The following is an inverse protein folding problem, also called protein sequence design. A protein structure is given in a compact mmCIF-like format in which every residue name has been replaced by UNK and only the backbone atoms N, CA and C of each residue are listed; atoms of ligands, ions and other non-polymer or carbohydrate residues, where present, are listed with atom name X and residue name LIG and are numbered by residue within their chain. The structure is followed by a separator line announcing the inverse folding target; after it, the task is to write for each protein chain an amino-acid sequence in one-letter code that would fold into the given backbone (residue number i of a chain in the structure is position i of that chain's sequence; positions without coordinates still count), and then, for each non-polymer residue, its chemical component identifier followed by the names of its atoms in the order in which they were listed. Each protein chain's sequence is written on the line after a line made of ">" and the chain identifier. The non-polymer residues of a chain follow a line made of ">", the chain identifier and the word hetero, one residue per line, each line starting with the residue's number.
data_IF_735542588788
#
_entry.id   IF_735542588788
#
_cell.length_a   1.000
_cell.length_b   1.000
_cell.length_c   1.000
_cell.angle_alpha   90.00
_cell.angle_beta   90.00
_cell.angle_gamma   90.00
#
_symmetry.space_group_name_H-M   'P 1'
#
loop_
_entity.id
_entity.type
_entity.pdbx_description
1 polymer ?
#
# COMPACT_ATOMS: atom_id res chain seq x y z
N UNK A 1 25.44 -9.28 -5.01
CA UNK A 1 24.47 -8.29 -5.58
C UNK A 1 23.58 -9.08 -6.76
N UNK A 2 22.44 -8.02 -6.78
CA UNK A 2 21.84 -8.55 -7.92
C UNK A 2 21.87 -8.24 -9.35
N UNK A 3 21.49 -8.89 -10.28
CA UNK A 3 21.62 -8.26 -12.11
C UNK A 3 20.55 -7.56 -11.90
N UNK A 4 20.84 -6.11 -13.49
CA UNK A 4 19.32 -5.25 -13.73
C UNK A 4 18.28 -6.85 -14.00
N UNK A 5 18.24 -7.95 -14.53
CA UNK A 5 17.39 -8.42 -14.59
C UNK A 5 16.84 -9.00 -13.48
N UNK A 6 17.29 -9.52 -12.35
CA UNK A 6 17.07 -9.95 -11.01
C UNK A 6 15.98 -8.88 -10.53
N UNK A 7 17.02 -7.63 -10.41
CA UNK A 7 16.01 -6.36 -9.80
C UNK A 7 14.81 -6.52 -10.52
N UNK A 8 14.22 -6.59 -11.90
CA UNK A 8 13.65 -6.24 -12.59
C UNK A 8 12.38 -7.79 -12.19
N UNK A 9 12.93 -8.38 -12.04
CA UNK A 9 12.47 -9.63 -11.14
C UNK A 9 11.42 -9.61 -9.92
N UNK A 10 12.68 -8.67 -9.35
CA UNK A 10 11.48 -8.62 -7.89
C UNK A 10 10.79 -6.96 -7.63
N UNK A 11 11.37 -6.39 -8.96
CA UNK A 11 9.72 -5.28 -9.03
C UNK A 11 8.32 -5.93 -9.33
N UNK A 12 8.78 -6.85 -10.42
CA UNK A 12 7.45 -7.69 -11.26
C UNK A 12 7.21 -8.26 -9.99
N UNK A 13 7.40 -9.57 -9.11
CA UNK A 13 7.26 -9.91 -7.67
C UNK A 13 6.34 -9.22 -7.06
N UNK A 14 6.98 -7.69 -6.44
CA UNK A 14 6.65 -6.82 -5.35
C UNK A 14 5.14 -5.98 -6.34
N UNK A 15 4.97 -6.08 -7.41
CA UNK A 15 3.83 -5.62 -8.03
C UNK A 15 2.73 -6.43 -7.70
N UNK A 16 3.11 -7.77 -8.06
CA UNK A 16 1.93 -8.58 -7.94
C UNK A 16 1.33 -9.11 -6.43
N UNK A 17 2.35 -9.08 -5.45
CA UNK A 17 2.09 -9.14 -4.06
C UNK A 17 1.46 -7.96 -3.42
N UNK A 18 1.72 -6.45 -4.00
CA UNK A 18 0.66 -5.73 -2.83
C UNK A 18 -0.91 -5.66 -2.79
N UNK A 19 -1.52 -6.41 -3.75
CA UNK A 19 -2.91 -6.83 -3.51
C UNK A 19 -3.19 -7.57 -2.34
N UNK A 20 -2.58 -8.42 -2.21
CA UNK A 20 -2.32 -9.37 -1.09
C UNK A 20 -1.83 -8.26 0.45
N UNK A 21 -0.62 -8.28 0.54
CA UNK A 21 -0.74 -7.07 1.39
C UNK A 21 -1.38 -6.43 1.72
N UNK A 22 -1.96 -5.37 0.91
CA UNK A 22 -3.18 -4.22 1.35
C UNK A 22 -4.36 -5.37 1.75
N UNK A 23 -4.43 -6.56 1.10
CA UNK A 23 -6.24 -7.13 1.88
C UNK A 23 -5.54 -7.92 3.05
N UNK A 24 -4.01 -8.35 3.35
CA UNK A 24 -3.83 -8.97 4.71
C UNK A 24 -2.92 -8.68 5.72
N UNK A 25 -2.73 -6.87 5.64
CA UNK A 25 -1.83 -6.47 6.36
C UNK A 25 -2.56 -4.22 6.37
N UNK A 26 -3.78 -4.52 5.73
CA UNK A 26 -4.08 -3.21 6.16
C UNK A 26 -3.06 -2.30 6.33
N UNK A 27 -3.78 -1.61 7.67
CA UNK A 27 -3.11 -0.26 8.06
C UNK A 27 -1.03 -0.35 7.75
N UNK A 28 -0.78 -1.40 7.75
CA UNK A 28 0.55 -1.89 7.99
C UNK A 28 1.29 -2.27 6.98
N UNK A 29 0.30 -2.28 5.69
CA UNK A 29 0.66 -2.57 4.72
C UNK A 29 1.95 -1.74 3.71
N UNK A 30 2.18 -0.51 3.96
CA UNK A 30 2.92 -0.08 3.57
C UNK A 30 4.45 0.16 4.27
N UNK A 31 4.52 -0.04 5.19
CA UNK A 31 5.33 -0.71 6.08
C UNK A 31 6.46 -2.07 5.69
N UNK A 32 5.33 -2.84 5.89
CA UNK A 32 5.35 -4.56 4.80
C UNK A 32 6.11 -3.99 3.46
N UNK A 33 5.41 -2.89 2.10
CA UNK A 33 6.46 -2.95 1.04
C UNK A 33 7.58 -1.76 1.53
N UNK A 34 7.91 -1.39 2.64
CA UNK A 34 8.84 -0.78 2.82
C UNK A 34 10.16 -1.61 2.99
N UNK A 35 9.94 -2.27 3.95
CA UNK A 35 10.70 -3.42 3.95
C UNK A 35 11.28 -3.94 3.02
N UNK A 36 10.51 -4.63 2.46
CA UNK A 36 10.96 -5.16 0.71
C UNK A 36 11.76 -4.91 0.11
N UNK A 37 11.46 -3.02 -0.10
CA UNK A 37 12.11 -2.19 -0.70
C UNK A 37 12.97 -1.81 -0.56
N UNK A 38 13.62 -1.43 0.77
CA UNK A 38 14.79 -1.40 1.67
C UNK A 38 15.96 -2.21 1.13
N UNK A 39 15.27 -4.04 1.17
CA UNK A 39 16.09 -4.94 1.04
C UNK A 39 16.59 -5.10 -0.15
N UNK A 40 15.32 -4.87 -1.29
CA UNK A 40 16.08 -4.52 -2.58
C UNK A 40 16.69 -3.35 -3.22
N UNK A 41 16.75 -2.19 -2.87
CA UNK A 41 18.04 -1.59 -2.67
C UNK A 41 19.35 -1.68 -2.24
N UNK A 42 19.42 -2.25 -0.85
CA UNK A 42 20.60 -2.85 -0.14
C UNK A 42 21.06 -4.13 -1.02
N UNK A 43 20.45 -5.09 -1.93
CA UNK A 43 21.07 -5.85 -2.68
C UNK A 43 21.25 -5.40 -3.99
N UNK A 44 21.18 -4.29 -4.85
CA UNK A 44 20.80 -4.44 -5.76
C UNK A 44 22.16 -2.88 -6.17
N UNK A 45 22.63 -2.71 -7.99
CA UNK A 45 23.47 -2.20 -7.90
C UNK A 45 23.00 -0.67 -8.01
N UNK A 46 23.67 0.29 -7.58
CA UNK A 46 23.20 2.01 -7.43
C UNK A 46 22.88 2.20 -8.91
N UNK A 47 23.08 2.28 -9.82
CA UNK A 47 22.41 2.39 -11.25
C UNK A 47 20.96 1.85 -11.53
N UNK A 48 20.33 0.91 -10.51
CA UNK A 48 19.24 0.11 -10.67
C UNK A 48 18.41 1.25 -9.50
N UNK A 49 19.00 1.63 -8.40
CA UNK A 49 17.86 3.23 -7.21
C UNK A 49 17.03 3.63 -8.12
N UNK A 50 17.21 4.68 -8.94
CA UNK A 50 16.22 5.47 -9.61
C UNK A 50 14.76 4.65 -10.14
N UNK A 51 15.36 3.35 -10.69
CA UNK A 51 14.50 2.79 -11.67
C UNK A 51 13.61 1.92 -10.21
N UNK A 52 13.99 1.51 -9.37
CA UNK A 52 13.29 0.91 -7.78
C UNK A 52 12.83 1.98 -7.55
N UNK A 53 12.84 3.16 -7.09
CA UNK A 53 12.17 4.08 -6.59
C UNK A 53 11.32 4.60 -7.21
N UNK A 54 11.30 5.02 -8.56
CA UNK A 54 10.03 5.18 -9.76
C UNK A 54 8.90 4.23 -9.26
N UNK A 55 9.23 2.67 -9.65
CA UNK A 55 8.40 1.92 -9.98
C UNK A 55 7.28 1.78 -8.28
N UNK A 56 8.51 1.69 -7.33
CA UNK A 56 7.84 1.22 -5.97
C UNK A 56 7.32 2.13 -5.33
N UNK A 57 7.20 3.47 -6.20
CA UNK A 57 6.17 4.99 -5.47
C UNK A 57 4.83 4.71 -5.55
N UNK A 58 4.66 3.91 -7.21
CA UNK A 58 3.26 3.59 -7.39
C UNK A 58 2.60 2.39 -6.00
N UNK A 59 3.43 1.66 -6.14
CA UNK A 59 3.01 0.60 -4.93
C UNK A 59 2.80 1.18 -3.65
N UNK A 60 3.75 2.01 -3.37
CA UNK A 60 3.47 2.36 -1.84
C UNK A 60 1.92 3.57 -1.94
N UNK A 61 1.85 4.62 -2.85
CA UNK A 61 0.73 5.22 -2.87
C UNK A 61 -0.36 4.20 -3.15
N UNK A 62 -0.59 2.60 -3.64
CA UNK A 62 -1.66 1.77 -3.52
C UNK A 62 -2.02 1.58 -1.93
N UNK A 63 -0.65 1.04 -1.25
CA UNK A 63 -0.69 0.83 -0.42
C UNK A 63 -1.19 1.84 0.88
N UNK A 64 -0.74 3.10 0.88
CA UNK A 64 -1.49 4.05 1.65
C UNK A 64 -3.11 4.67 0.96
N UNK A 65 -3.24 4.75 0.18
CA UNK A 65 -4.69 4.64 -0.67
C UNK A 65 -5.70 3.61 0.61
N UNK A 66 -5.18 2.57 0.44
CA UNK A 66 -5.73 1.23 1.40
C UNK A 66 -5.72 1.43 3.16
N UNK A 67 -5.15 2.19 3.86
CA UNK A 67 -4.81 2.70 4.92
C UNK A 67 -5.65 3.90 4.89
N UNK A 68 -5.85 4.46 4.20
CA UNK A 68 -6.99 5.78 4.13
C UNK A 68 -8.43 5.55 4.10
N UNK A 69 -8.79 4.35 3.64
CA UNK A 69 -9.95 3.67 3.12
C UNK A 69 -10.33 3.05 4.58
N UNK A 70 -9.64 2.34 5.53
CA UNK A 70 -9.58 1.66 6.35
C UNK A 70 -9.74 2.55 7.36
N UNK A 71 -8.93 3.68 7.70
CA UNK A 71 -8.82 4.96 8.63
C UNK A 71 -10.36 5.83 8.70
N UNK A 72 -10.66 6.06 7.38
CA UNK A 72 -11.99 6.44 7.23
C UNK A 72 -12.74 6.02 8.19
N UNK A 73 -13.58 6.37 8.73
CA UNK A 73 -14.92 5.52 9.45
C UNK A 73 -15.93 5.75 8.38
N UNK A 74 -16.30 4.62 7.72
CA UNK A 74 -17.68 5.22 6.73
C UNK A 74 -18.25 5.70 7.48
N UNK A 75 -18.82 7.35 6.94
CA UNK A 75 -19.39 8.44 7.88
C UNK A 75 -20.74 7.84 7.21
N UNK A 76 -21.44 6.89 8.13
CA UNK A 76 -22.93 6.52 8.01
C UNK A 76 -23.58 7.79 7.27
N UNK A 77 -23.98 7.78 5.41
CA UNK A 77 -24.74 8.80 5.42
C UNK A 77 -26.60 7.88 5.84
N UNK A 78 -26.35 8.51 6.92
CA UNK A 78 -27.95 7.72 8.02
C UNK A 78 -28.47 8.61 7.22
N UNK A 79 -29.25 8.41 6.38
CA UNK A 79 -30.66 8.81 6.11
C UNK A 79 -31.43 8.19 6.63
N UNK A 80 -32.46 8.89 7.71
CA UNK A 80 -33.62 8.56 8.56
C UNK A 80 -33.30 8.71 9.89
N UNK A 81 -33.22 9.95 10.81
CA UNK A 81 -33.70 9.03 12.26
C UNK A 81 -34.60 10.73 12.46
N UNK A 82 -36.19 9.86 11.98
CA UNK A 82 -37.58 10.02 12.17
C UNK A 82 -37.19 10.91 14.25
N UNK A 83 -36.96 12.04 14.33
CA UNK A 83 -37.41 12.21 15.71
C UNK A 83 -38.67 12.46 16.04
N UNK A 84 -39.57 11.27 16.75
CA UNK A 84 -40.75 11.49 17.35
C UNK A 84 -41.15 12.66 18.40
N UNK A 85 -42.24 13.21 18.05
CA UNK A 85 -42.48 14.00 19.08
C UNK A 85 -42.72 13.51 20.02
N UNK A 86 -42.11 14.19 21.15
CA UNK A 86 -42.55 13.27 22.42
C UNK A 86 -43.80 13.92 23.03
N UNK A 87 -44.83 13.02 23.54
CA UNK A 87 -46.01 12.69 24.38
C UNK A 87 -45.80 13.95 25.41
N UNK A 88 -46.65 15.02 25.73
CA UNK A 88 -46.93 15.75 27.21
C UNK A 88 -48.73 16.21 26.60
#
# INVERSE_FOLDING_TARGET
>A
MKTPYQVQQELERLERLVPHIVSDQGDRAEDILGFHVASLLGSAPASEHALIRERTARMARVCRTAQDTVRTPARSLGLGAAAQAQLA
#
